data_IF_045532113745
#
_entry.id   IF_045532113745
#
_cell.length_a   1.000
_cell.length_b   1.000
_cell.length_c   1.000
_cell.angle_alpha   90.00
_cell.angle_beta   90.00
_cell.angle_gamma   90.00
#
_symmetry.space_group_name_H-M   'P 1'
#
loop_
_entity.id
_entity.type
_entity.pdbx_description
1 polymer ?
#
# COMPACT_ATOMS: atom_id res chain seq x y z
N UNK A 1 -1.67 14.85 11.53
CA UNK A 1 -1.96 15.27 10.30
C UNK A 1 -3.16 13.70 10.82
N UNK A 2 -4.69 13.94 10.65
CA UNK A 2 -5.57 12.37 10.53
C UNK A 2 -5.13 11.12 9.54
N UNK A 3 -5.28 9.53 10.35
CA UNK A 3 -4.45 8.82 9.68
C UNK A 3 -5.10 8.40 8.58
N UNK A 4 -6.64 8.63 8.27
CA UNK A 4 -7.62 8.91 7.52
C UNK A 4 -7.18 9.38 6.12
N UNK A 5 -5.86 10.35 5.98
CA UNK A 5 -5.47 11.38 5.04
C UNK A 5 -4.22 9.96 4.84
N UNK A 6 -3.38 9.66 5.55
CA UNK A 6 -2.19 8.83 5.26
C UNK A 6 -2.93 7.56 3.89
N UNK A 7 -4.05 7.25 4.62
CA UNK A 7 -4.30 5.71 4.04
C UNK A 7 -5.05 6.36 2.98
N UNK A 8 -5.44 7.61 2.40
CA UNK A 8 -6.62 8.14 1.88
C UNK A 8 -5.08 8.20 0.44
N UNK A 9 -3.94 8.88 1.02
CA UNK A 9 -3.04 8.96 0.00
C UNK A 9 -2.02 7.67 -0.65
N UNK A 10 -1.54 6.31 0.28
CA UNK A 10 -2.03 5.56 -0.37
C UNK A 10 -2.64 4.68 -1.36
N UNK A 11 -4.19 5.16 -0.82
CA UNK A 11 -4.77 4.82 -1.79
C UNK A 11 -5.08 6.17 -2.97
N UNK A 12 -5.63 7.07 -2.62
CA UNK A 12 -5.13 8.01 -3.85
C UNK A 12 -4.07 8.73 -4.90
N UNK A 13 -2.75 8.64 -4.42
CA UNK A 13 -1.40 8.72 -5.15
C UNK A 13 -0.85 7.04 -5.96
N UNK A 14 -1.68 5.81 -5.30
CA UNK A 14 -1.23 5.01 -6.17
C UNK A 14 -2.47 4.69 -7.16
N UNK A 15 -3.68 5.41 -6.20
CA UNK A 15 -5.13 4.84 -7.34
C UNK A 15 -5.32 5.66 -8.48
N UNK A 16 -5.05 4.80 -9.51
CA UNK A 16 -5.71 4.45 -10.73
C UNK A 16 -6.82 6.00 -11.70
N UNK A 17 -5.39 6.67 -11.83
CA UNK A 17 -5.89 7.74 -13.04
C UNK A 17 -5.39 6.61 -14.60
N UNK A 18 -6.37 5.76 -14.70
CA UNK A 18 -6.08 4.96 -15.93
C UNK A 18 -6.85 5.42 -16.58
N UNK A 19 -6.05 6.17 -17.58
CA UNK A 19 -6.79 6.71 -18.96
C UNK A 19 -5.87 6.06 -20.15
N UNK A 20 -6.72 4.98 -20.56
CA UNK A 20 -6.54 4.11 -21.33
C UNK A 20 -7.06 4.56 -22.76
N UNK A 21 -6.01 5.13 -23.33
CA UNK A 21 -6.55 5.50 -24.48
C UNK A 21 -6.67 4.29 -25.71
N UNK A 22 -7.74 3.68 -26.03
CA UNK A 22 -7.83 3.01 -27.09
C UNK A 22 -7.71 4.01 -28.86
N UNK A 23 -6.45 3.58 -28.98
CA UNK A 23 -6.26 4.11 -30.71
C UNK A 23 -7.11 3.10 -31.53
N UNK A 24 -8.40 3.80 -32.30
CA UNK A 24 -8.83 2.78 -33.04
C UNK A 24 -8.73 2.88 -34.51
N UNK A 25 -7.83 1.84 -34.79
CA UNK A 25 -7.66 1.13 -36.02
C UNK A 25 -7.56 0.25 -36.39
N UNK A 26 -8.46 -0.65 -36.98
CA UNK A 26 -8.63 -1.80 -37.43
C UNK A 26 -8.51 -3.07 -36.29
N UNK A 27 -9.54 -4.05 -36.49
CA UNK A 27 -10.14 -5.15 -35.66
C UNK A 27 -9.04 -5.77 -34.86
N UNK A 28 -8.50 -5.73 -34.69
CA UNK A 28 -7.38 -6.46 -33.86
C UNK A 28 -6.33 -5.78 -32.33
N UNK A 29 -7.06 -5.18 -31.49
CA UNK A 29 -7.06 -4.29 -30.40
C UNK A 29 -7.28 -5.35 -29.26
N UNK A 30 -6.36 -5.22 -28.13
CA UNK A 30 -6.56 -6.00 -26.77
C UNK A 30 -8.16 -6.10 -26.55
N UNK A 31 -8.77 -6.90 -25.29
CA UNK A 31 -9.87 -6.87 -25.02
C UNK A 31 -9.85 -6.11 -23.92
N UNK A 32 -11.23 -5.76 -23.62
CA UNK A 32 -11.51 -4.72 -22.41
C UNK A 32 -11.68 -5.38 -21.22
N UNK A 33 -11.31 -6.94 -21.52
CA UNK A 33 -10.91 -7.87 -20.07
C UNK A 33 -9.24 -7.58 -19.92
N UNK A 34 -8.30 -8.10 -20.92
CA UNK A 34 -7.19 -7.63 -21.16
C UNK A 34 -6.53 -6.75 -21.31
N UNK A 35 -7.19 -5.04 -21.11
CA UNK A 35 -7.49 -3.91 -20.84
C UNK A 35 -7.19 -3.84 -19.23
N UNK A 36 -8.26 -4.11 -18.52
CA UNK A 36 -8.14 -3.96 -17.40
C UNK A 36 -7.19 -4.75 -16.82
N UNK A 37 -6.52 -6.13 -16.90
CA UNK A 37 -5.83 -7.10 -16.46
C UNK A 37 -4.38 -6.32 -16.21
N UNK A 38 -4.08 -5.88 -17.38
CA UNK A 38 -3.02 -5.15 -17.57
C UNK A 38 -2.34 -4.30 -16.73
N UNK A 39 -3.64 -3.24 -17.05
CA UNK A 39 -4.11 -1.68 -15.82
C UNK A 39 -3.64 -2.51 -14.67
N UNK A 40 -4.57 -3.45 -13.83
CA UNK A 40 -3.96 -3.74 -12.60
C UNK A 40 -2.80 -4.54 -12.61
N UNK A 41 -2.19 -4.99 -13.45
CA UNK A 41 -0.91 -5.37 -13.09
C UNK A 41 0.17 -4.70 -13.12
N UNK A 42 0.10 -4.00 -14.05
CA UNK A 42 0.95 -2.56 -14.46
C UNK A 42 1.77 -1.72 -12.86
N UNK A 43 -0.12 -1.61 -12.32
CA UNK A 43 0.20 -0.74 -11.11
C UNK A 43 0.44 -1.54 -9.37
N UNK A 44 -0.20 -2.85 -9.51
CA UNK A 44 0.53 -3.75 -8.84
C UNK A 44 1.71 -4.35 -8.85
N UNK A 45 2.26 -4.48 -9.78
CA UNK A 45 3.95 -4.55 -9.92
C UNK A 45 5.14 -3.43 -9.40
N UNK A 46 4.16 -1.66 -9.70
CA UNK A 46 5.22 -0.53 -9.09
C UNK A 46 5.13 -1.21 -7.66
N UNK A 47 4.44 -1.35 -6.52
CA UNK A 47 4.17 -1.82 -5.49
C UNK A 47 5.27 -2.54 -5.29
N UNK A 48 5.24 -3.93 -5.97
CA UNK A 48 5.80 -5.44 -6.23
C UNK A 48 7.20 -5.34 -6.06
N UNK A 49 7.59 -4.20 -7.54
CA UNK A 49 8.65 -4.34 -7.39
C UNK A 49 9.20 -3.39 -6.71
N UNK A 50 8.50 -2.43 -5.52
CA UNK A 50 9.15 -1.50 -5.22
C UNK A 50 9.76 -0.50 -5.77
N UNK A 51 9.36 -0.07 -6.78
CA UNK A 51 10.19 0.82 -7.82
C UNK A 51 10.92 1.98 -6.91
N UNK A 52 12.06 2.22 -6.94
CA UNK A 52 12.33 3.33 -6.12
C UNK A 52 11.91 4.95 -6.40
N UNK A 53 11.19 5.59 -7.38
CA UNK A 53 10.69 6.66 -7.91
C UNK A 53 8.98 6.14 -7.10
N UNK A 54 8.46 5.24 -7.29
CA UNK A 54 7.20 5.13 -6.73
C UNK A 54 7.25 5.06 -5.21
N UNK A 55 8.39 4.42 -4.88
CA UNK A 55 8.66 4.37 -3.47
C UNK A 55 8.88 5.99 -2.45
N UNK A 56 9.74 6.73 -3.17
CA UNK A 56 9.96 7.69 -2.98
C UNK A 56 8.57 9.09 -3.16
N UNK A 57 7.82 8.84 -4.14
CA UNK A 57 6.36 9.64 -4.21
C UNK A 57 5.66 9.30 -2.74
N UNK A 58 5.70 7.84 -2.88
CA UNK A 58 4.65 7.31 -1.81
C UNK A 58 5.17 7.75 -0.16
N UNK A 59 6.64 7.80 0.10
CA UNK A 59 7.33 8.31 1.14
C UNK A 59 7.10 9.88 1.44
N UNK A 60 6.69 10.55 -0.22
CA UNK A 60 6.59 11.76 0.15
C UNK A 60 4.93 11.83 0.79
N UNK A 61 4.36 11.59 -0.21
CA UNK A 61 2.93 11.42 0.01
C UNK A 61 2.01 11.38 1.60
N UNK A 62 2.92 10.61 2.37
CA UNK A 62 2.72 9.88 3.54
C UNK A 62 3.19 10.70 4.75
N UNK A 63 4.25 12.03 4.16
CA UNK A 63 4.44 13.08 5.32
C UNK A 63 5.30 12.39 6.36
N UNK A 64 6.35 11.07 5.91
CA UNK A 64 6.95 10.53 6.80
C UNK A 64 8.28 10.85 7.18
N UNK A 65 9.02 12.39 6.49
CA UNK A 65 9.70 12.94 6.75
C UNK A 65 9.83 13.07 8.04
N UNK A 66 8.97 13.27 8.72
CA UNK A 66 8.72 13.46 10.43
C UNK A 66 9.51 12.50 11.31
N UNK A 67 9.66 11.30 10.75
CA UNK A 67 10.28 9.75 10.75
C UNK A 67 11.58 10.10 10.90
N UNK A 68 11.92 11.01 10.35
CA UNK A 68 13.89 11.08 10.21
C UNK A 68 14.29 11.77 11.94
N UNK A 69 12.95 12.68 12.50
CA UNK A 69 13.69 12.89 13.97
C UNK A 69 14.17 11.92 14.50
N UNK A 70 13.47 10.34 14.84
CA UNK A 70 13.85 9.22 15.15
C UNK A 70 15.14 8.86 14.46
N UNK A 71 15.45 8.86 13.58
CA UNK A 71 16.62 8.48 12.87
C UNK A 71 15.88 7.50 11.83
N UNK A 72 14.85 7.21 11.25
CA UNK A 72 14.09 6.95 10.16
C UNK A 72 14.19 7.08 9.26
N UNK A 73 14.44 6.62 7.60
CA UNK A 73 14.40 6.92 6.44
C UNK A 73 12.84 6.77 5.92
N UNK A 74 12.26 7.70 5.81
CA UNK A 74 10.99 7.51 5.02
C UNK A 74 10.99 6.54 4.12
N UNK A 75 11.58 6.50 2.90
CA UNK A 75 11.93 5.61 1.96
C UNK A 75 11.83 4.47 2.48
N UNK A 76 12.71 4.35 3.62
CA UNK A 76 12.98 2.50 3.68
C UNK A 76 12.30 2.37 4.89
N UNK A 77 11.57 3.21 5.40
CA UNK A 77 9.99 3.19 6.06
C UNK A 77 8.77 2.25 5.18
N UNK A 78 8.72 3.29 4.12
CA UNK A 78 7.78 2.49 3.01
C UNK A 78 8.07 1.14 2.27
N UNK A 79 9.70 0.80 2.07
CA UNK A 79 9.60 -0.62 1.62
C UNK A 79 9.55 -1.29 2.94
N UNK A 80 9.94 -1.33 3.91
CA UNK A 80 9.74 -2.43 5.22
C UNK A 80 8.52 -2.76 5.00
N UNK A 81 7.71 -1.35 4.94
CA UNK A 81 6.07 -1.51 5.01
C UNK A 81 5.53 -2.71 4.08
N UNK A 82 5.96 -2.30 2.69
CA UNK A 82 5.93 -3.34 1.65
C UNK A 82 5.99 -4.59 1.39
N UNK A 83 7.18 -5.21 1.99
CA UNK A 83 8.36 -6.17 2.25
C UNK A 83 6.96 -7.07 2.20
N UNK A 84 7.25 -8.22 0.81
CA UNK A 84 6.40 -9.08 0.99
C UNK A 84 5.05 -9.25 0.46
N UNK A 85 5.17 -7.54 -0.06
CA UNK A 85 3.91 -7.40 -1.23
C UNK A 85 3.72 -7.86 -2.44
N UNK A 86 2.70 -9.10 -2.65
CA UNK A 86 2.34 -9.62 -3.73
C UNK A 86 0.35 -9.54 -4.43
N UNK A 87 0.46 -9.87 -5.11
CA UNK A 87 -0.78 -9.99 -5.57
C UNK A 87 -1.63 -10.74 -6.39
N UNK A 88 -2.71 -11.31 -6.33
CA UNK A 88 -3.62 -12.01 -7.47
C UNK A 88 -4.60 -11.64 -8.16
N UNK A 89 -4.69 -11.50 -9.58
CA UNK A 89 -5.92 -11.07 -9.68
C UNK A 89 -6.81 -12.41 -10.30
N UNK A 90 -7.59 -12.22 -9.44
CA UNK A 90 -8.55 -13.67 -9.94
C UNK A 90 -9.46 -13.87 -10.79
N UNK A 91 -10.09 -12.57 -11.04
CA UNK A 91 -11.35 -13.16 -12.06
C UNK A 91 -11.60 -11.36 -12.51
N UNK A 92 -11.54 -11.61 -14.24
CA UNK A 92 -11.82 -10.30 -14.42
C UNK A 92 -12.90 -10.74 -15.52
N UNK A 93 -14.67 -9.61 -15.04
CA UNK A 93 -15.28 -9.96 -16.07
C UNK A 93 -16.02 -8.31 -16.54
N UNK A 94 -16.26 -8.32 -17.97
CA UNK A 94 -17.10 -7.28 -18.60
C UNK A 94 -17.98 -7.32 -19.02
N UNK A 95 -19.69 -6.52 -18.55
CA UNK A 95 -20.27 -6.33 -19.17
C UNK A 95 -20.46 -4.87 -19.36
N UNK A 96 -20.47 -4.73 -20.89
CA UNK A 96 -20.97 -3.91 -22.02
C UNK A 96 -19.78 -2.67 -21.29
N UNK A 97 -20.13 -1.46 -20.75
CA UNK A 97 -19.85 -0.51 -20.43
C UNK A 97 -19.48 -0.39 -18.35
N UNK A 98 -19.66 -1.97 -18.52
CA UNK A 98 -18.97 -2.40 -16.96
C UNK A 98 -18.00 -3.14 -16.51
N UNK A 99 -17.04 -3.46 -15.93
CA UNK A 99 -16.61 -4.31 -15.08
C UNK A 99 -16.38 -4.93 -13.87
N UNK A 100 -16.00 -5.90 -13.38
CA UNK A 100 -15.09 -6.05 -11.81
C UNK A 100 -14.69 -7.06 -12.06
N UNK A 101 -13.00 -6.82 -11.51
CA UNK A 101 -12.21 -7.67 -10.75
C UNK A 101 -11.81 -7.69 -10.00
N UNK A 102 -11.81 -9.26 -9.50
CA UNK A 102 -11.17 -9.65 -8.18
C UNK A 102 -10.10 -9.87 -8.23
N UNK A 103 -9.46 -9.20 -6.82
CA UNK A 103 -8.10 -9.36 -6.59
C UNK A 103 -7.65 -9.83 -5.00
N UNK A 104 -7.17 -10.51 -5.03
CA UNK A 104 -6.25 -11.11 -3.94
C UNK A 104 -4.43 -10.79 -3.48
N UNK A 105 -4.52 -9.44 -2.02
CA UNK A 105 -3.39 -9.34 -2.06
C UNK A 105 -2.51 -9.92 -0.75
N UNK A 106 -1.60 -10.03 -1.04
CA UNK A 106 -0.78 -10.45 -0.13
C UNK A 106 0.26 -9.13 0.77
N UNK A 107 0.03 -8.30 1.56
CA UNK A 107 0.35 -7.83 2.09
C UNK A 107 0.16 -7.57 4.18
N UNK A 108 1.69 -6.46 4.38
CA UNK A 108 1.40 -6.59 5.99
C UNK A 108 0.20 -5.67 6.78
N UNK A 109 -0.80 -6.15 7.26
CA UNK A 109 -1.73 -5.45 7.93
C UNK A 109 -1.09 -4.04 8.87
N UNK A 110 -1.73 -2.93 8.80
CA UNK A 110 -1.71 -2.02 9.99
C UNK A 110 -2.06 -2.10 10.67
N UNK A 111 -3.38 -3.43 11.16
CA UNK A 111 -3.06 -3.82 12.36
C UNK A 111 -2.48 -4.74 13.53
N UNK A 112 -1.57 -5.44 12.32
CA UNK A 112 -0.64 -6.41 12.95
C UNK A 112 0.25 -5.62 13.26
N UNK A 113 1.43 -4.66 12.13
CA UNK A 113 1.92 -3.60 12.36
C UNK A 113 1.96 -2.42 14.05
N UNK A 114 0.51 -2.35 14.19
CA UNK A 114 0.33 -1.47 15.71
C UNK A 114 0.34 -1.97 16.91
N UNK A 115 0.28 -3.39 16.37
CA UNK A 115 0.48 -4.38 17.48
C UNK A 115 1.64 -5.20 17.78
N UNK A 116 2.60 -4.94 16.75
CA UNK A 116 3.82 -5.06 16.74
C UNK A 116 4.58 -3.96 17.78
N UNK A 117 4.23 -2.56 16.98
CA UNK A 117 4.86 -1.86 17.88
C UNK A 117 4.53 -1.48 19.30
N UNK A 118 3.19 -1.62 19.35
CA UNK A 118 2.64 -1.23 20.88
C UNK A 118 3.70 -2.48 21.61
N UNK A 119 3.52 -3.73 21.25
CA UNK A 119 4.58 -4.44 21.75
C UNK A 119 6.09 -4.68 22.53
N UNK A 120 6.67 -3.97 21.14
CA UNK A 120 7.78 -3.44 21.28
C UNK A 120 8.16 -2.15 22.28
N UNK A 121 7.09 -1.79 21.85
CA UNK A 121 6.78 -0.23 23.32
C UNK A 121 6.93 -0.66 24.39
N UNK A 122 6.06 -1.82 24.70
CA UNK A 122 6.04 -2.60 26.20
C UNK A 122 7.01 -3.00 26.73
N UNK A 123 7.93 -3.72 25.78
CA UNK A 123 8.99 -4.47 26.15
C UNK A 123 10.30 -3.72 26.37
N UNK A 124 10.23 -2.59 25.95
CA UNK A 124 11.42 -1.49 25.36
C UNK A 124 11.28 -0.44 27.04
N UNK A 125 9.98 -0.28 27.48
CA UNK A 125 9.26 0.47 28.41
C UNK A 125 9.95 -0.49 29.78
N UNK A 126 9.84 -2.27 29.86
CA UNK A 126 10.15 -2.75 31.31
C UNK A 126 11.63 -2.38 31.97
N UNK A 127 12.46 -1.98 30.30
CA UNK A 127 13.82 -1.76 30.68
C UNK A 127 14.17 -0.63 31.07
N UNK A 128 13.78 0.47 32.36
CA UNK A 128 13.99 1.70 32.98
C UNK A 128 15.18 2.27 33.15
N UNK A 129 16.17 1.43 33.51
CA UNK A 129 17.39 1.97 33.84
C UNK A 129 18.21 1.65 32.42
N UNK A 130 17.99 0.89 31.42
CA UNK A 130 18.72 1.27 30.13
C UNK A 130 18.00 3.31 29.60
N UNK A 131 17.05 3.13 30.04
CA UNK A 131 15.97 4.16 29.22
C UNK A 131 16.58 5.44 29.73
N UNK A 132 17.08 5.49 31.46
CA UNK A 132 17.20 6.55 31.98
C UNK A 132 18.62 6.91 31.64
N UNK A 133 19.42 5.87 31.32
CA UNK A 133 20.83 6.18 31.11
C UNK A 133 20.87 6.88 29.65
N UNK A 134 20.46 7.21 28.80
CA UNK A 134 20.51 7.28 27.80
C UNK A 134 20.28 8.79 27.15
N UNK A 135 20.88 9.77 26.55
CA UNK A 135 20.70 10.70 26.11
C UNK A 135 19.44 10.75 25.32
N UNK A 136 18.27 12.18 24.97
CA UNK A 136 17.57 11.65 24.05
C UNK A 136 17.65 11.63 22.78
N UNK A 137 19.20 11.79 21.99
CA UNK A 137 19.27 11.63 21.04
C UNK A 137 19.15 10.26 20.74
N UNK A 138 20.26 9.03 21.58
CA UNK A 138 19.98 7.95 21.93
C UNK A 138 18.77 7.21 22.11
N UNK A 139 17.94 7.80 22.82
CA UNK A 139 16.53 7.46 23.06
C UNK A 139 15.80 7.32 21.72
N UNK A 140 15.69 8.48 20.95
CA UNK A 140 14.98 9.00 19.70
C UNK A 140 15.47 7.68 18.88
N UNK A 141 16.94 7.16 18.79
CA UNK A 141 17.06 6.51 17.59
C UNK A 141 16.62 5.09 18.36
N UNK A 142 16.93 4.95 19.28
CA UNK A 142 16.36 3.51 19.78
C UNK A 142 15.12 3.20 19.86
N UNK A 143 14.36 4.06 19.79
CA UNK A 143 12.31 4.12 19.59
C UNK A 143 12.04 4.09 18.04
N UNK A 144 13.33 5.09 17.05
CA UNK A 144 13.29 4.87 15.78
C UNK A 144 13.45 3.25 15.21
N UNK A 145 14.58 2.63 15.77
CA UNK A 145 15.21 1.48 15.27
C UNK A 145 14.16 0.34 15.93
N UNK A 146 13.63 0.04 17.24
CA UNK A 146 12.26 -0.78 17.75
C UNK A 146 11.03 -0.13 16.96
N UNK A 147 10.87 0.61 16.27
CA UNK A 147 9.54 0.08 15.11
C UNK A 147 9.95 0.00 14.11
N UNK A 148 11.02 0.31 13.39
CA UNK A 148 11.74 -0.37 12.11
C UNK A 148 11.75 -2.21 12.26
N UNK A 149 12.38 -2.58 13.77
CA UNK A 149 12.80 -3.69 13.66
C UNK A 149 10.75 -4.70 13.65
N UNK A 150 10.05 -4.18 14.76
CA UNK A 150 8.71 -4.45 14.43
C UNK A 150 8.12 -5.05 13.13
N UNK A 151 8.07 -3.95 12.50
CA UNK A 151 7.96 -3.43 11.48
C UNK A 151 7.98 -4.66 10.68
N UNK A 152 9.20 -4.93 10.32
CA UNK A 152 10.48 -5.94 9.54
C UNK A 152 9.56 -7.27 10.02
N UNK A 153 9.86 -7.55 11.49
CA UNK A 153 9.07 -8.95 11.93
C UNK A 153 7.61 -8.82 11.56
N UNK A 154 6.85 -8.04 11.29
CA UNK A 154 5.16 -8.47 10.73
C UNK A 154 5.45 -9.38 9.72
N UNK A 155 4.42 -10.38 9.88
CA UNK A 155 4.15 -11.19 8.86
C UNK A 155 3.24 -10.93 7.88
N UNK A 156 3.34 -11.41 6.31
CA UNK A 156 2.03 -10.54 5.72
C UNK A 156 1.64 -11.80 5.39
N UNK A 157 0.24 -11.18 5.08
CA UNK A 157 -1.48 -12.04 5.14
C UNK A 157 -2.09 -11.84 3.72
N UNK A 158 -2.61 -12.88 3.13
CA UNK A 158 -3.64 -12.71 2.18
C UNK A 158 -4.76 -12.06 3.21
N UNK A 159 -5.44 -11.07 1.89
CA UNK A 159 -6.41 -10.03 2.09
C UNK A 159 -7.54 -11.06 1.88
N UNK A 160 -8.87 -10.73 2.20
CA UNK A 160 -10.14 -11.35 1.70
C UNK A 160 -10.14 -10.93 0.03
N UNK A 161 -10.48 -11.62 -0.82
CA UNK A 161 -10.98 -10.97 -2.13
C UNK A 161 -11.62 -9.47 -2.24
N UNK A 162 -10.95 -8.74 -3.00
CA UNK A 162 -11.38 -7.14 -2.97
C UNK A 162 -12.06 -7.43 -4.34
N UNK A 163 -13.14 -6.52 -4.11
CA UNK A 163 -13.66 -6.88 -5.65
C UNK A 163 -13.74 -5.44 -6.37
N UNK A 164 -13.28 -4.65 -7.34
CA UNK A 164 -12.87 -3.41 -8.20
C UNK A 164 -13.85 -3.85 -9.04
N UNK A 165 -14.83 -2.76 -8.97
CA UNK A 165 -15.79 -2.77 -9.98
C UNK A 165 -15.07 -1.48 -11.02
N UNK A 166 -15.43 -1.27 -12.27
CA UNK A 166 -15.38 -0.13 -13.14
C UNK A 166 -16.48 0.44 -14.02
N UNK A 167 -15.83 1.23 -14.42
CA UNK A 167 -17.01 2.19 -15.20
C UNK A 167 -16.00 2.63 -16.60
N UNK A 168 -16.64 2.28 -18.30
CA UNK A 168 -16.11 2.80 -19.11
C UNK A 168 -16.65 4.06 -19.61
N UNK A 169 -15.66 4.65 -19.52
CA UNK A 169 -16.18 6.46 -20.05
C UNK A 169 -15.33 6.67 -21.52
N UNK A 170 -15.98 6.51 -22.85
CA UNK A 170 -15.43 5.89 -23.85
C UNK A 170 -14.86 5.21 -23.91
N UNK A 171 -13.19 5.28 -24.42
CA UNK A 171 -11.98 4.27 -24.35
C UNK A 171 -11.25 3.61 -23.25
N UNK A 172 -11.91 4.51 -21.87
CA UNK A 172 -10.94 4.60 -20.75
C UNK A 172 -11.92 3.83 -19.88
N UNK A 173 -11.42 2.68 -18.93
CA UNK A 173 -12.16 1.89 -17.78
C UNK A 173 -10.89 2.79 -16.63
N UNK A 174 -12.28 3.28 -15.43
CA UNK A 174 -11.99 3.99 -14.19
C UNK A 174 -12.66 3.32 -13.58
N UNK A 175 -12.11 2.94 -11.87
CA UNK A 175 -12.75 2.34 -11.14
C UNK A 175 -13.41 3.09 -10.27
N UNK A 176 -14.50 2.69 -9.85
CA UNK A 176 -15.37 3.54 -8.94
C UNK A 176 -15.04 3.73 -7.15
N UNK A 177 -14.99 4.51 -6.96
CA UNK A 177 -14.60 5.59 -5.24
C UNK A 177 -15.02 4.27 -4.11
N UNK A 178 -15.61 3.78 -4.36
CA UNK A 178 -16.15 2.25 -3.48
C UNK A 178 -14.67 1.69 -3.67
N UNK A 179 -14.26 1.08 -4.38
CA UNK A 179 -13.33 -0.03 -4.56
C UNK A 179 -12.07 0.66 -3.84
N UNK A 180 -11.94 1.89 -4.15
CA UNK A 180 -10.79 2.37 -3.03
C UNK A 180 -10.88 2.28 -1.88
N UNK A 181 -11.88 2.41 -1.46
CA UNK A 181 -11.95 2.32 0.07
C UNK A 181 -12.01 0.79 0.86
N UNK A 182 -12.55 -0.01 -0.53
CA UNK A 182 -12.25 -1.66 0.10
C UNK A 182 -10.73 -2.35 -0.28
N UNK A 183 -9.93 -1.54 -1.29
CA UNK A 183 -8.61 -1.79 -0.64
C UNK A 183 -7.88 -1.64 0.14
N UNK A 184 -8.42 -0.21 0.45
CA UNK A 184 -7.82 0.22 1.92
C UNK A 184 -8.02 -0.28 2.90
N UNK A 185 -9.61 -0.77 3.04
CA UNK A 185 -9.63 -1.72 4.28
C UNK A 185 -9.27 -2.73 4.35
N UNK A 186 -8.62 -3.40 3.07
CA UNK A 186 -8.49 -5.24 2.80
C UNK A 186 -6.69 -4.25 3.45
N UNK A 187 -6.23 -3.26 2.93
CA UNK A 187 -4.67 -3.46 3.37
C UNK A 187 -4.50 -3.09 5.41
N UNK A 188 -5.77 -2.51 5.43
CA UNK A 188 -5.63 -2.63 7.03
C UNK A 188 -5.80 -3.48 8.24
N UNK A 189 -6.48 -4.30 7.70
CA UNK A 189 -7.35 -5.47 8.57
C UNK A 189 -6.89 -7.08 8.26
N UNK A 190 -6.37 -7.03 7.76
CA UNK A 190 -5.85 -8.90 6.48
C UNK A 190 -4.96 -9.29 8.28
#
# INVERSE_FOLDING_TARGET
MSFKKVFAAVSASALLVFTLGVMTGCNSGPSDEEVIRKSLTEELDQIKNMDDAFMTEMAADMDVDELATYGIDGVEFMKTYLDGFDYKIDEVTVDGNKATAKVTLTCKSFTAYNSAVQQAATDLASDTARLQAMSKDELNQLLGQTVMDALAGVEVAETDQITINFTKNGNTWTPDAASEQEITTAMLTN
#
